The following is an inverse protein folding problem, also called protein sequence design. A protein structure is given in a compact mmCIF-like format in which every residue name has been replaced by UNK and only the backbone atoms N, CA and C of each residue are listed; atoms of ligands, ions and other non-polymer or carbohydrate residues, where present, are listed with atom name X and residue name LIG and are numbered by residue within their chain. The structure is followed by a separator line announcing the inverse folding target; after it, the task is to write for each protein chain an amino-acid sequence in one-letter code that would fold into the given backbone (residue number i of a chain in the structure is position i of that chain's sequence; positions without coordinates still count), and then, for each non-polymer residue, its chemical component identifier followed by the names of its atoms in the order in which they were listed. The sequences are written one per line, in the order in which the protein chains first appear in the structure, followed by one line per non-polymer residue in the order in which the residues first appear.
data_IF_218416937242
#
_entry.id   IF_218416937242
#
_cell.length_a   1.000
_cell.length_b   1.000
_cell.length_c   1.000
_cell.angle_alpha   90.00
_cell.angle_beta   90.00
_cell.angle_gamma   90.00
#
_symmetry.space_group_name_H-M   'P 1'
#
loop_
_entity.id
_entity.type
_entity.pdbx_description
1 polymer ?
#
# COMPACT_ATOMS: atom_id res chain seq x y z
N UNK A 1 -7.65 -21.45 25.15
CA UNK A 1 -6.81 -20.58 24.09
C UNK A 1 -6.83 -20.32 22.69
N UNK A 2 -8.08 -20.43 21.64
CA UNK A 2 -7.89 -20.44 20.45
C UNK A 2 -7.20 -19.21 20.02
N UNK A 3 -5.85 -19.66 19.49
CA UNK A 3 -4.96 -18.44 18.56
C UNK A 3 -5.77 -18.56 17.35
N UNK A 4 -6.67 -17.13 16.85
CA UNK A 4 -7.25 -17.15 15.51
C UNK A 4 -6.28 -16.92 14.97
N UNK A 5 -5.85 -17.50 13.95
CA UNK A 5 -4.74 -17.09 13.09
C UNK A 5 -5.69 -16.51 12.00
N UNK A 6 -5.37 -14.76 12.28
CA UNK A 6 -6.20 -14.45 11.22
C UNK A 6 -5.89 -14.52 9.94
N UNK A 7 -6.43 -14.68 8.99
CA UNK A 7 -6.41 -14.67 7.32
C UNK A 7 -5.45 -14.07 7.37
N UNK A 8 -5.29 -14.07 6.21
CA UNK A 8 -4.60 -12.67 5.33
C UNK A 8 -6.27 -12.22 4.56
N UNK A 9 -6.13 -10.64 4.42
CA UNK A 9 -7.31 -9.84 3.67
C UNK A 9 -7.32 -10.86 2.03
N UNK A 10 -8.76 -10.67 1.19
CA UNK A 10 -8.34 -10.77 0.50
C UNK A 10 -7.54 -10.01 -0.82
N UNK A 11 -7.53 -10.55 -1.86
CA UNK A 11 -6.65 -9.57 -2.90
C UNK A 11 -4.88 -9.62 -2.35
N UNK A 12 -4.46 -10.33 -1.83
CA UNK A 12 -3.23 -10.82 -1.02
C UNK A 12 -2.30 -11.76 -1.34
N UNK A 13 -1.10 -11.57 -1.73
CA UNK A 13 -0.26 -12.66 -2.53
C UNK A 13 0.76 -13.01 -1.22
N UNK A 14 2.11 -14.22 -1.85
CA UNK A 14 3.17 -14.36 -1.20
C UNK A 14 3.21 -15.13 0.09
N UNK A 15 4.36 -15.34 0.82
CA UNK A 15 3.76 -16.47 2.02
C UNK A 15 3.11 -15.30 3.07
N UNK A 16 2.20 -15.91 3.78
CA UNK A 16 1.47 -15.29 4.47
C UNK A 16 0.56 -14.41 4.01
N UNK A 17 0.15 -14.08 3.01
CA UNK A 17 -0.62 -13.20 2.11
C UNK A 17 0.09 -11.66 2.26
N UNK A 18 0.94 -11.29 2.31
CA UNK A 18 2.20 -10.05 2.95
C UNK A 18 2.05 -9.38 1.84
N UNK A 19 1.53 -9.35 0.66
CA UNK A 19 1.90 -8.73 -0.41
C UNK A 19 0.35 -8.34 -1.02
N UNK A 20 0.16 -6.66 -0.89
CA UNK A 20 -1.45 -6.41 -1.44
C UNK A 20 -1.45 -6.43 -2.92
N UNK A 21 -2.13 -6.71 -3.92
CA UNK A 21 -2.30 -7.06 -5.48
C UNK A 21 -3.18 -5.96 -5.92
N UNK A 22 -2.75 -5.46 -6.84
CA UNK A 22 -3.39 -5.09 -8.01
C UNK A 22 -3.61 -5.25 -9.28
N UNK A 23 -4.35 -5.19 -10.32
CA UNK A 23 -4.62 -5.51 -11.86
C UNK A 23 -4.08 -7.07 -11.94
N UNK A 24 -4.37 -7.73 -10.87
CA UNK A 24 -4.85 -8.68 -11.31
C UNK A 24 -6.58 -8.97 -11.66
N UNK A 25 -6.61 -8.92 -12.97
CA UNK A 25 -8.10 -9.17 -13.36
C UNK A 25 -8.79 -10.34 -14.22
N UNK A 26 -9.60 -10.59 -14.36
CA UNK A 26 -10.37 -12.60 -14.94
C UNK A 26 -9.08 -12.47 -16.21
N UNK A 27 -8.55 -11.88 -16.98
CA UNK A 27 -8.22 -11.52 -18.20
C UNK A 27 -6.49 -12.38 -18.37
N UNK A 28 -5.84 -12.61 -19.14
CA UNK A 28 -4.69 -13.21 -19.25
C UNK A 28 -3.46 -11.92 -18.23
N UNK A 29 -2.58 -12.90 -17.28
CA UNK A 29 -1.75 -12.01 -16.17
C UNK A 29 -0.97 -10.82 -16.99
N UNK A 30 -0.32 -9.61 -16.67
CA UNK A 30 0.37 -8.87 -17.00
C UNK A 30 1.62 -10.12 -16.62
N UNK A 31 2.69 -9.77 -17.67
CA UNK A 31 3.96 -10.23 -18.01
C UNK A 31 5.32 -9.72 -17.08
N UNK A 32 4.57 -8.76 -16.47
CA UNK A 32 5.26 -7.56 -15.22
C UNK A 32 4.50 -7.83 -14.11
N UNK A 33 5.66 -7.40 -13.15
CA UNK A 33 5.38 -7.62 -11.96
C UNK A 33 6.12 -5.57 -11.44
N UNK A 34 5.28 -4.65 -10.94
CA UNK A 34 6.23 -3.54 -10.81
C UNK A 34 5.57 -3.68 -9.17
N UNK A 35 6.63 -3.65 -8.39
CA UNK A 35 6.54 -3.80 -6.74
C UNK A 35 6.97 -2.48 -6.00
N UNK A 36 6.06 -2.26 -5.35
CA UNK A 36 6.23 -0.91 -4.49
C UNK A 36 6.34 -1.35 -3.18
N UNK A 37 7.23 -1.24 -2.55
CA UNK A 37 8.01 -0.70 -0.89
C UNK A 37 7.30 0.57 -0.54
N UNK A 38 6.82 0.73 0.63
CA UNK A 38 5.69 1.52 0.88
C UNK A 38 5.69 1.68 2.46
N UNK A 39 6.04 3.29 3.22
CA UNK A 39 5.10 3.46 4.59
C UNK A 39 3.88 4.07 4.28
N UNK A 40 2.81 4.21 5.22
CA UNK A 40 2.34 4.96 4.82
C UNK A 40 1.63 6.47 5.35
N UNK A 41 2.87 6.47 6.18
CA UNK A 41 3.30 7.66 7.04
C UNK A 41 4.31 8.28 6.22
N UNK A 42 5.05 7.47 5.11
CA UNK A 42 6.32 8.05 4.60
C UNK A 42 6.09 9.08 3.30
N UNK A 43 6.64 10.73 3.68
CA UNK A 43 6.10 11.58 3.00
C UNK A 43 7.14 11.68 1.33
N UNK A 44 8.09 10.40 1.14
CA UNK A 44 8.51 10.56 -0.21
C UNK A 44 7.24 9.69 -0.26
N UNK A 45 6.92 8.43 -0.12
CA UNK A 45 5.92 7.70 -0.99
C UNK A 45 4.53 8.94 -1.08
N UNK A 46 3.87 9.69 -0.40
CA UNK A 46 3.29 10.44 -1.01
C UNK A 46 3.37 11.31 -1.91
N UNK A 47 4.94 11.45 -1.76
CA UNK A 47 5.32 12.44 -3.56
C UNK A 47 4.90 11.42 -4.29
N UNK A 48 5.99 10.13 -4.16
CA UNK A 48 5.65 9.33 -5.36
C UNK A 48 4.26 9.03 -5.44
N UNK A 49 3.55 8.64 -4.90
CA UNK A 49 2.07 8.17 -5.19
C UNK A 49 1.34 9.38 -5.91
N UNK A 50 1.55 10.53 -5.56
CA UNK A 50 0.86 11.87 -6.04
C UNK A 50 1.38 12.22 -7.49
N UNK A 51 2.56 11.82 -7.65
CA UNK A 51 3.50 11.61 -8.86
C UNK A 51 3.09 11.02 -10.29
N UNK A 52 3.40 9.54 -9.29
CA UNK A 52 3.60 8.23 -10.04
C UNK A 52 2.05 7.53 -9.83
N UNK A 53 1.92 7.42 -8.68
CA UNK A 53 0.26 6.61 -8.66
C UNK A 53 -0.50 6.54 -9.54
N UNK A 54 -1.30 7.28 -10.39
CA UNK A 54 -2.11 7.03 -11.33
C UNK A 54 -1.14 6.49 -12.80
N UNK A 55 -0.37 6.65 -12.84
CA UNK A 55 0.66 6.34 -14.01
C UNK A 55 0.73 4.93 -13.94
N UNK A 56 1.18 4.34 -12.63
CA UNK A 56 1.05 2.84 -11.91
C UNK A 56 -0.03 1.75 -12.15
N UNK A 57 -1.36 2.80 -11.57
CA UNK A 57 -2.74 2.65 -11.80
C UNK A 57 -3.31 2.16 -13.12
N UNK A 58 -2.34 3.05 -14.06
CA UNK A 58 -3.29 2.94 -15.67
C UNK A 58 -2.49 1.68 -16.00
N UNK A 59 -1.15 1.63 -15.86
CA UNK A 59 -0.48 0.60 -16.71
C UNK A 59 -0.93 -1.02 -15.81
N UNK A 60 -1.50 -0.95 -14.50
CA UNK A 60 -1.88 -2.23 -14.12
C UNK A 60 -3.72 -2.48 -14.77
N UNK A 61 -4.06 -1.16 -14.89
CA UNK A 61 -5.64 -1.29 -15.62
C UNK A 61 -5.30 -1.58 -16.77
N UNK A 62 -4.44 -1.20 -18.07
CA UNK A 62 -3.71 -1.82 -19.45
C UNK A 62 -3.44 -3.45 -19.41
N UNK A 63 -3.16 -4.08 -18.26
CA UNK A 63 -2.59 -5.35 -18.04
C UNK A 63 -1.30 -5.26 -18.46
N UNK A 64 -0.29 -4.02 -18.33
CA UNK A 64 0.96 -4.37 -18.99
C UNK A 64 1.96 -4.57 -17.48
N UNK A 65 1.35 -3.89 -16.39
CA UNK A 65 1.69 -4.51 -15.11
C UNK A 65 1.15 -5.66 -13.90
N UNK A 66 1.39 -6.16 -13.02
CA UNK A 66 1.04 -6.74 -11.93
C UNK A 66 1.24 -5.47 -11.08
N UNK A 67 0.23 -4.96 -9.80
CA UNK A 67 0.92 -3.63 -9.09
C UNK A 67 0.48 -4.42 -7.37
N UNK A 68 2.34 -4.76 -7.29
CA UNK A 68 2.39 -5.44 -5.52
C UNK A 68 2.64 -4.38 -4.57
N UNK A 69 2.21 -3.99 -3.54
CA UNK A 69 2.59 -3.21 -2.52
C UNK A 69 3.20 -4.04 -1.45
N UNK A 70 4.49 -3.88 -0.94
CA UNK A 70 4.84 -4.84 0.37
C UNK A 70 5.18 -3.41 1.18
N UNK A 71 4.52 -3.58 2.21
CA UNK A 71 4.14 -2.10 3.05
C UNK A 71 5.45 -2.35 4.24
N UNK A 72 6.01 -1.28 4.55
CA UNK A 72 6.79 -1.17 6.18
C UNK A 72 5.53 -0.59 7.06
N UNK A 73 6.23 -0.98 8.18
CA UNK A 73 5.48 -0.13 9.39
C UNK A 73 6.90 1.15 10.28
N UNK A 74 8.15 0.79 9.72
CA UNK A 74 9.18 1.40 10.42
C UNK A 74 8.70 2.83 11.24
N UNK A 75 8.15 3.94 10.76
CA UNK A 75 8.23 4.90 11.16
C UNK A 75 7.57 5.03 12.46
N UNK A 76 6.94 4.40 12.73
CA UNK A 76 6.35 3.80 14.01
C UNK A 76 7.38 3.58 15.19
N UNK A 77 8.16 3.11 14.85
CA UNK A 77 9.22 2.99 15.79
C UNK A 77 10.31 4.01 15.91
N UNK A 78 10.48 4.75 14.63
CA UNK A 78 11.30 6.29 14.53
C UNK A 78 10.64 7.55 14.91
N UNK A 79 9.13 7.65 14.51
CA UNK A 79 8.38 8.98 14.69
C UNK A 79 7.68 8.35 16.32
N UNK A 80 7.57 7.07 16.36
CA UNK A 80 6.58 6.91 17.60
C UNK A 80 5.10 7.01 17.09
N UNK A 81 3.83 6.37 18.34
CA UNK A 81 3.07 5.96 17.46
C UNK A 81 2.74 4.21 16.99
N UNK A 82 1.33 4.32 16.04
CA UNK A 82 0.91 2.84 15.88
C UNK A 82 0.15 3.45 14.40
N UNK A 83 0.69 4.29 14.10
CA UNK A 83 -0.11 4.94 12.71
C UNK A 83 -0.27 4.30 11.57
N UNK A 84 1.06 3.94 11.00
CA UNK A 84 1.34 3.01 10.07
C UNK A 84 0.43 1.81 10.29
N UNK A 85 0.87 1.21 11.05
CA UNK A 85 0.53 -0.12 11.60
C UNK A 85 -0.93 -0.10 11.26
N UNK A 86 -2.05 0.81 11.90
CA UNK A 86 -3.20 0.87 11.65
C UNK A 86 -3.55 1.12 10.45
N UNK A 87 -3.08 2.44 9.58
CA UNK A 87 -3.67 2.36 8.52
C UNK A 87 -3.22 1.12 7.65
N UNK A 88 -2.49 0.34 7.67
CA UNK A 88 -2.10 -0.90 7.12
C UNK A 88 -2.98 -1.79 7.28
N UNK A 89 -3.59 -2.09 8.77
CA UNK A 89 -4.74 -2.67 8.96
C UNK A 89 -6.20 -2.39 8.31
N UNK A 90 -6.47 -1.39 8.01
CA UNK A 90 -7.43 -0.49 7.78
C UNK A 90 -7.23 -0.39 5.93
N UNK A 91 -6.04 -0.83 5.08
CA UNK A 91 -6.13 -1.23 4.15
C UNK A 91 -6.09 -2.61 3.68
N UNK A 92 -5.47 -3.74 4.80
CA UNK A 92 -6.43 -5.07 4.69
C UNK A 92 -8.04 -5.14 4.64
N UNK A 93 -8.54 -4.27 5.52
CA UNK A 93 -10.17 -4.38 5.40
C UNK A 93 -10.69 -3.67 4.16
N UNK A 94 -10.09 -2.99 3.54
CA UNK A 94 -10.63 -2.83 2.38
C UNK A 94 -9.92 -3.34 0.98
N UNK A 95 -9.18 -3.96 1.34
CA UNK A 95 -8.52 -5.79 0.68
C UNK A 95 -9.80 -6.60 0.35
N UNK A 96 -10.70 -6.48 1.45
CA UNK A 96 -11.84 -7.77 1.57
C UNK A 96 -13.15 -7.16 0.93
N UNK A 97 -13.12 -5.85 0.65
CA UNK A 97 -13.96 -5.44 -0.12
C UNK A 97 -13.72 -5.35 -2.05
N UNK A 98 -12.47 -5.58 -1.99
CA UNK A 98 -11.74 -5.41 -3.51
C UNK A 98 -10.33 -4.60 -3.58
N UNK A 99 -9.85 -5.63 -4.65
CA UNK A 99 -8.55 -4.86 -4.93
C UNK A 99 -8.63 -3.13 -5.61
N UNK A 100 -9.85 -2.97 -6.52
CA UNK A 100 -9.88 -1.56 -6.52
C UNK A 100 -10.17 -0.43 -5.14
N UNK A 101 -11.30 -1.25 -4.39
CA UNK A 101 -11.37 -0.54 -3.33
C UNK A 101 -9.98 -0.42 -2.32
N UNK A 102 -9.26 -0.83 -2.22
CA UNK A 102 -7.87 -0.97 -1.52
C UNK A 102 -7.41 -0.09 -2.08
N UNK A 103 -6.83 0.17 -3.54
CA UNK A 103 -5.93 1.16 -4.21
C UNK A 103 -6.48 2.37 -3.81
N UNK A 104 -8.21 2.44 -4.78
CA UNK A 104 -8.38 3.59 -4.27
C UNK A 104 -8.75 4.52 -2.57
N UNK A 105 -8.79 3.37 -1.52
CA UNK A 105 -8.19 3.87 -0.45
C UNK A 105 -6.60 4.53 0.18
N UNK A 106 -5.67 3.25 -0.36
CA UNK A 106 -4.19 3.86 -0.52
C UNK A 106 -4.07 5.43 -0.81
N UNK A 107 -4.63 5.55 -1.87
CA UNK A 107 -4.73 6.86 -2.49
C UNK A 107 -5.42 7.61 -1.56
N UNK A 108 -5.90 7.73 -0.94
CA UNK A 108 -7.28 8.44 -0.27
C UNK A 108 -6.00 8.45 0.83
N UNK A 109 -5.47 7.83 1.53
CA UNK A 109 -4.43 7.70 2.95
C UNK A 109 -3.27 8.68 2.57
N UNK A 110 -2.77 8.49 1.35
CA UNK A 110 -1.48 9.52 1.08
C UNK A 110 -1.99 10.76 0.51
N UNK A 111 -2.58 10.98 0.20
CA UNK A 111 -3.57 11.86 -0.70
C UNK A 111 -3.58 13.14 1.08
N UNK A 112 -3.96 12.40 2.01
CA UNK A 112 -4.35 12.81 3.24
C UNK A 112 -3.21 13.02 4.33
N UNK A 113 -1.75 11.87 4.10
CA UNK A 113 -1.43 11.80 4.76
C UNK A 113 -1.07 12.86 5.64
N UNK A 114 -0.59 12.61 7.11
CA UNK A 114 -0.44 13.92 8.14
C UNK A 114 1.05 14.38 8.01
N UNK A 115 1.61 14.60 8.54
CA UNK A 115 3.24 15.47 8.76
C UNK A 115 3.62 13.64 9.56
N UNK A 116 5.29 13.50 9.28
CA UNK A 116 5.43 12.22 9.56
C UNK A 116 5.57 11.78 10.92
N UNK A 117 5.83 13.45 11.80
CA UNK A 117 5.52 13.38 13.48
C UNK A 117 4.18 13.36 14.15
N UNK A 118 3.64 13.60 13.17
CA UNK A 118 1.98 13.13 13.65
C UNK A 118 1.44 12.32 13.50
N UNK A 119 0.84 11.59 14.47
CA UNK A 119 0.47 9.68 14.54
C UNK A 119 -1.17 10.04 14.25
N UNK A 120 -1.93 10.48 13.33
CA UNK A 120 -3.62 10.88 13.51
C UNK A 120 -3.93 9.74 12.50
N UNK A 121 -3.04 8.63 11.98
CA UNK A 121 -3.69 7.42 11.49
C UNK A 121 -3.94 6.82 12.39
N UNK A 122 -3.28 6.83 13.52
CA UNK A 122 -3.69 5.74 14.79
C UNK A 122 -5.29 5.89 15.59
N UNK A 123 -5.92 7.15 14.90
CA UNK A 123 -6.90 7.24 15.13
C UNK A 123 -8.04 6.57 13.84
N UNK A 124 -9.08 5.62 14.61
CA UNK A 124 -9.79 5.14 13.79
C UNK A 124 -10.69 6.00 12.82
N UNK A 125 -11.49 6.64 13.73
CA UNK A 125 -12.15 7.96 13.20
C UNK A 125 -11.40 8.11 12.19
N UNK A 126 -10.41 8.97 12.10
CA UNK A 126 -9.53 9.32 11.32
C UNK A 126 -9.46 8.33 9.90
N UNK A 127 -9.08 7.04 9.70
CA UNK A 127 -9.15 6.34 8.99
C UNK A 127 -10.58 6.26 8.57
N UNK A 128 -11.64 5.80 9.16
CA UNK A 128 -12.90 5.65 8.43
C UNK A 128 -13.64 6.75 7.57
N UNK A 129 -13.08 8.10 8.17
CA UNK A 129 -13.58 9.30 7.64
C UNK A 129 -12.62 9.62 5.78
N UNK A 130 -11.33 9.24 6.23
CA UNK A 130 -11.05 9.20 4.84
C UNK A 130 -11.14 7.92 3.75
N UNK A 131 -12.27 6.71 4.30
CA UNK A 131 -12.48 5.96 3.52
C UNK A 131 -14.19 6.13 2.77
N UNK A 132 -14.66 7.15 3.36
CA UNK A 132 -15.83 8.00 2.79
C UNK A 132 -15.44 9.34 1.92
N UNK A 133 -14.43 8.98 1.20
CA UNK A 133 -13.41 9.17 -0.06
C UNK A 133 -13.69 8.35 -1.11
N UNK A 134 -13.94 7.04 -0.64
CA UNK A 134 -14.47 6.10 -1.85
C UNK A 134 -15.12 5.18 -1.66
N UNK A 135 -16.22 5.85 -2.52
CA UNK A 135 -17.85 4.81 -3.23
C UNK A 135 -17.47 3.75 -2.75
N UNK A 136 -18.47 2.98 -1.98
CA UNK A 136 -18.59 1.40 -1.89
C UNK A 136 -18.24 1.19 -0.38
N UNK A 137 -17.02 1.86 0.06
CA UNK A 137 -16.02 1.21 0.87
C UNK A 137 -16.22 1.00 2.17
N UNK A 138 -17.11 1.96 2.94
CA UNK A 138 -17.95 2.44 3.88
C UNK A 138 -18.85 1.25 4.20
N UNK A 139 -19.34 0.53 5.33
CA UNK A 139 -20.09 -0.13 5.53
C UNK A 139 -20.08 -0.99 6.86
N UNK A 140 -21.43 -2.02 7.60
CA UNK A 140 -21.21 -2.57 8.28
C UNK A 140 -19.83 -3.66 9.02
N UNK A 141 -19.55 -4.07 7.66
CA UNK A 141 -18.25 -4.94 7.71
C UNK A 141 -17.08 -4.45 7.91
N UNK A 142 -16.03 -3.67 7.02
CA UNK A 142 -15.33 -2.68 6.77
C UNK A 142 -15.36 -1.50 7.98
N UNK A 143 -16.47 -0.56 9.27
CA UNK A 143 -16.37 -0.20 9.68
C UNK A 143 -15.75 -0.50 11.14
N UNK A 144 -16.34 -2.20 11.38
CA UNK A 144 -16.20 -3.07 12.26
C UNK A 144 -14.63 -3.21 12.35
N UNK A 145 -14.04 -3.85 10.70
CA UNK A 145 -13.17 -4.63 10.76
C UNK A 145 -11.37 -3.24 11.16
N UNK A 146 -12.06 -2.29 10.71
CA UNK A 146 -11.15 -0.98 11.33
C UNK A 146 -11.29 -0.52 12.48
N UNK A 147 -12.20 -0.60 13.02
CA UNK A 147 -12.70 -0.24 14.69
C UNK A 147 -12.11 -1.41 15.54
N UNK A 148 -12.26 -2.21 15.01
CA UNK A 148 -11.69 -3.67 15.94
C UNK A 148 -10.11 -4.15 15.87
N UNK A 149 -9.73 -2.95 14.87
CA UNK A 149 -7.59 -3.76 14.35
C UNK A 149 -8.18 -4.87 14.11
N UNK A 150 -8.84 -5.40 13.23
CA UNK A 150 -8.74 -6.64 12.71
C UNK A 150 -7.65 -7.19 11.78
N UNK A 151 -7.29 -6.33 11.04
CA UNK A 151 -6.05 -6.64 10.53
C UNK A 151 -4.87 -5.99 10.96
N UNK A 152 -4.97 -6.12 12.09
CA UNK A 152 -3.12 -5.36 13.28
C UNK A 152 -2.51 -6.45 12.85
N UNK A 153 -3.23 -7.96 13.51
CA UNK A 153 -1.68 -9.35 13.35
C UNK A 153 -1.45 -9.46 12.26
N UNK A 154 -2.14 -9.21 11.37
CA UNK A 154 -1.82 -9.33 9.69
C UNK A 154 -0.50 -8.35 9.44
N UNK A 155 -0.57 -6.90 9.25
CA UNK A 155 0.17 -5.70 9.41
C UNK A 155 1.48 -6.28 10.18
N UNK A 156 1.29 -6.79 11.50
CA UNK A 156 2.64 -6.57 11.78
C UNK A 156 3.47 -7.80 11.19
N UNK A 157 3.07 -8.60 10.35
CA UNK A 157 3.81 -9.49 9.38
C UNK A 157 4.04 -9.66 8.21
N UNK A 158 3.07 -8.34 7.62
CA UNK A 158 3.41 -7.63 6.33
C UNK A 158 4.85 -6.84 7.01
N UNK A 159 4.95 -5.89 7.96
CA UNK A 159 5.97 -5.44 8.35
C UNK A 159 7.43 -6.23 8.74
N UNK A 160 6.70 -7.34 9.42
CA UNK A 160 8.37 -8.12 9.41
C UNK A 160 8.60 -9.02 8.24
N UNK A 161 8.04 -8.89 7.06
CA UNK A 161 8.18 -9.18 5.46
C UNK A 161 9.28 -8.45 5.01
N UNK A 162 8.62 -7.14 5.14
CA UNK A 162 9.33 -5.82 4.48
C UNK A 162 11.12 -5.68 5.45
N UNK A 163 10.62 -6.30 6.49
CA UNK A 163 12.29 -5.98 7.26
C UNK A 163 13.26 -7.08 6.38
N UNK A 164 12.77 -8.75 6.73
CA UNK A 164 13.26 -9.23 5.79
C UNK A 164 13.63 -9.34 4.63
N UNK A 165 13.27 -8.78 3.94
CA UNK A 165 13.09 -8.18 2.21
C UNK A 165 14.61 -7.97 2.13
N UNK A 166 15.16 -7.20 2.67
CA UNK A 166 16.66 -6.79 2.43
C UNK A 166 16.50 -5.00 1.84
N UNK A 167 14.89 -4.12 1.49
CA UNK A 167 14.50 -2.90 1.55
C UNK A 167 15.41 -2.20 2.55
N UNK A 168 16.15 -1.30 2.13
CA UNK A 168 16.26 -0.30 3.51
C UNK A 168 15.90 0.87 3.96
N UNK A 169 14.64 1.20 2.71
CA UNK A 169 14.20 2.53 2.81
C UNK A 169 12.78 2.24 1.88
N UNK A 170 11.60 3.68 2.34
CA UNK A 170 10.57 3.67 1.31
C UNK A 170 11.15 5.27 0.74
N UNK A 171 9.72 5.42 -0.48
CA UNK A 171 9.77 4.44 -1.71
C UNK A 171 10.53 3.78 -2.09
N UNK A 172 10.78 2.64 -2.41
CA UNK A 172 11.25 1.48 -2.85
C UNK A 172 10.54 0.65 -4.18
N UNK A 173 10.98 0.77 -5.77
CA UNK A 173 10.16 0.69 -6.33
C UNK A 173 10.92 -0.76 -7.64
N UNK A 174 10.49 -1.87 -7.33
CA UNK A 174 10.81 -3.25 -8.43
C UNK A 174 10.01 -3.54 -9.55
N UNK A 175 11.26 -3.14 -10.39
CA UNK A 175 10.37 -4.10 -11.93
C UNK A 175 10.76 -5.07 -12.05
N UNK A 176 10.24 -6.51 -12.19
CA UNK A 176 10.58 -8.09 -11.80
C UNK A 176 11.80 -8.34 -11.51
N UNK A 177 12.18 -7.34 -10.04
CA UNK A 177 13.14 -7.67 -8.85
C UNK A 177 13.79 -6.64 -9.26
N UNK A 178 14.22 -5.43 -10.47
CA UNK A 178 15.53 -4.57 -10.92
C UNK A 178 14.28 -3.20 -10.16
N UNK A 179 15.52 -2.45 -9.28
CA UNK A 179 15.27 -1.34 -9.17
C UNK A 179 14.89 -0.05 -10.47
N UNK A 180 13.55 0.59 -9.79
CA UNK A 180 13.10 1.47 -10.84
C UNK A 180 13.13 2.88 -10.11
N UNK A 181 13.65 3.58 -10.54
CA UNK A 181 13.77 5.43 -9.92
C UNK A 181 12.85 5.87 -9.86
N UNK A 182 12.14 5.99 -8.72
CA UNK A 182 10.78 7.08 -8.75
C UNK A 182 10.99 8.18 -7.92
N UNK A 183 12.28 8.69 -7.24
CA UNK A 183 12.52 10.03 -6.51
C UNK A 183 13.55 10.13 -7.03
N UNK A 184 14.03 11.31 -7.29
CA UNK A 184 15.16 12.30 -7.86
C UNK A 184 15.97 12.65 -6.52
N UNK A 185 17.17 13.60 -6.83
CA UNK A 185 17.94 13.95 -6.21
C UNK A 185 17.38 15.01 -5.01
N UNK A 186 16.69 15.77 -5.72
CA UNK A 186 15.88 16.69 -4.50
C UNK A 186 14.55 16.03 -3.40
N UNK A 187 14.32 14.78 -3.98
CA UNK A 187 13.14 14.20 -3.41
C UNK A 187 12.17 14.15 -3.37
N UNK A 188 11.83 14.69 -4.45
CA UNK A 188 10.52 14.32 -5.33
C UNK A 188 10.72 13.29 -6.09
N UNK A 189 9.20 12.73 -6.55
CA UNK A 189 8.74 12.09 -7.67
C UNK A 189 9.35 12.44 -8.91
N UNK A 190 10.12 11.26 -9.58
CA UNK A 190 10.50 11.94 -11.06
C UNK A 190 9.37 12.11 -11.98
N UNK A 191 9.57 12.69 -13.07
CA UNK A 191 8.67 12.77 -14.24
C UNK A 191 7.77 11.45 -14.29
N UNK A 192 6.90 11.77 -15.23
CA UNK A 192 5.99 10.21 -15.78
C UNK A 192 6.61 9.27 -17.16
N UNK A 193 6.90 10.77 -17.36
CA UNK A 193 7.64 10.11 -19.29
C UNK A 193 8.77 9.62 -18.82
N UNK A 194 9.95 9.79 -17.73
CA UNK A 194 10.74 9.81 -17.48
C UNK A 194 10.84 7.90 -16.41
N UNK A 195 9.90 7.62 -15.59
CA UNK A 195 9.49 6.42 -14.90
C UNK A 195 9.01 5.88 -15.88
N UNK A 196 8.50 6.10 -17.12
CA UNK A 196 7.84 5.23 -18.36
C UNK A 196 8.73 4.79 -19.49
N UNK A 197 9.85 5.53 -19.48
CA UNK A 197 11.16 5.02 -20.39
C UNK A 197 11.93 4.29 -19.46
N UNK A 198 11.77 3.98 -18.40
CA UNK A 198 12.57 3.01 -17.67
C UNK A 198 11.94 1.88 -17.55
N UNK A 199 10.76 1.58 -17.40
CA UNK A 199 10.13 0.50 -17.51
C UNK A 199 10.74 -0.73 -18.10
N UNK A 200 10.61 -0.42 -19.83
CA UNK A 200 11.02 -0.82 -20.73
C UNK A 200 9.69 -2.52 -20.88
N UNK A 201 8.62 -1.77 -21.11
CA UNK A 201 7.94 -2.80 -20.81
C UNK A 201 7.35 -3.40 -22.42
N UNK A 202 8.31 -3.29 -23.28
CA UNK A 202 7.47 -3.86 -24.91
C UNK A 202 8.19 -5.24 -24.93
#
# INVERSE_FOLDING_TARGET
MTSSSTSAPANTTGPGGTILVYGRGSGPQPGHTLRVYADLRCPFCKRVERGLGPVMEKLAEEGRVTLEYQFATFIDDGAGGTGSLCALSAVGAASDAGAAAAQRYIRSLFASQPAEDDDAFADTGVLLRLAEEVEGLRGPDFDRKVTEGFYLPWAHRVSAAFESSGVTGTPTVLLDGRPVTVVNPMGYAVTPEAFLAELDLD
#
